data_IF_916579576256
#
_entry.id   IF_916579576256
#
_cell.length_a   1.000
_cell.length_b   1.000
_cell.length_c   1.000
_cell.angle_alpha   90.00
_cell.angle_beta   90.00
_cell.angle_gamma   90.00
#
_symmetry.space_group_name_H-M   'P 1'
#
loop_
_entity.id
_entity.type
_entity.pdbx_description
1 polymer ?
#
# COMPACT_ATOMS: atom_id res chain seq x y z
N UNK A 1 17.31 -4.79 3.55
CA UNK A 1 17.54 -6.16 3.85
C UNK A 1 16.96 -6.17 2.13
N UNK A 2 18.23 -6.34 1.19
CA UNK A 2 17.49 -6.38 0.15
C UNK A 2 16.87 -7.64 -0.55
N UNK A 3 15.59 -7.48 -1.63
CA UNK A 3 15.03 -8.55 -2.51
C UNK A 3 15.65 -9.55 -2.67
N UNK A 4 15.66 -10.66 -2.30
CA UNK A 4 16.41 -12.00 -2.14
C UNK A 4 15.55 -12.65 -3.53
N UNK A 5 15.85 -12.17 -4.79
CA UNK A 5 15.35 -12.93 -5.84
C UNK A 5 15.12 -14.25 -5.89
N UNK A 6 13.83 -14.46 -6.20
CA UNK A 6 13.73 -16.35 -6.17
C UNK A 6 14.24 -17.13 -6.83
N UNK A 7 15.61 -17.67 -5.54
CA UNK A 7 17.07 -18.30 -6.04
C UNK A 7 16.13 -19.65 -6.71
N UNK A 8 16.39 -19.53 -8.11
CA UNK A 8 16.50 -20.67 -8.95
C UNK A 8 17.66 -21.42 -8.81
N UNK A 9 17.61 -23.17 -7.26
CA UNK A 9 18.42 -24.07 -7.47
C UNK A 9 17.60 -24.89 -6.75
N UNK A 10 18.12 -26.04 -6.48
CA UNK A 10 17.50 -27.48 -5.66
C UNK A 10 17.37 -27.25 -4.37
N UNK A 11 17.60 -26.24 -3.67
CA UNK A 11 17.83 -26.00 -2.37
C UNK A 11 17.70 -24.49 -1.85
N UNK A 12 16.54 -23.74 -2.97
CA UNK A 12 16.44 -22.43 -2.64
C UNK A 12 15.11 -22.76 -2.26
N UNK A 13 14.88 -21.69 -1.20
CA UNK A 13 13.07 -21.66 -0.64
C UNK A 13 12.42 -20.75 -1.45
N UNK A 14 11.77 -21.26 -2.41
CA UNK A 14 10.75 -20.55 -3.24
C UNK A 14 9.59 -20.01 -2.31
N UNK A 15 9.58 -19.00 -2.34
CA UNK A 15 8.18 -18.40 -1.33
C UNK A 15 7.17 -18.71 -2.44
N UNK A 16 6.25 -19.12 -1.81
CA UNK A 16 5.15 -19.82 -2.29
C UNK A 16 4.22 -17.88 -2.69
N UNK A 17 3.96 -17.86 -3.71
CA UNK A 17 2.70 -16.85 -4.01
C UNK A 17 1.62 -16.47 -2.89
N UNK A 18 1.07 -17.27 -2.18
CA UNK A 18 0.05 -16.84 -1.10
C UNK A 18 1.25 -16.63 0.03
N UNK A 19 2.32 -16.38 0.32
CA UNK A 19 2.99 -15.99 1.46
C UNK A 19 3.71 -14.31 1.32
N UNK A 20 3.11 -13.95 -0.09
CA UNK A 20 3.02 -12.28 -0.04
C UNK A 20 2.92 -11.83 0.34
N UNK A 21 3.08 -10.84 1.66
CA UNK A 21 3.20 -10.11 2.42
C UNK A 21 1.84 -9.25 1.44
N UNK A 22 0.80 -8.48 2.63
CA UNK A 22 -0.36 -7.62 1.28
C UNK A 22 0.42 -6.23 0.50
N UNK A 23 -0.29 -5.74 -0.18
CA UNK A 23 0.56 -4.20 -0.95
C UNK A 23 1.28 -3.32 0.94
N UNK A 24 0.08 -3.28 1.35
CA UNK A 24 -0.42 -2.49 2.93
C UNK A 24 0.87 -2.78 3.69
N UNK A 25 1.10 -3.58 4.12
CA UNK A 25 2.12 -3.97 4.26
C UNK A 25 3.20 -4.25 4.32
N UNK A 26 3.49 -4.24 2.76
CA UNK A 26 4.73 -3.83 2.45
C UNK A 26 5.01 -2.45 1.92
N UNK A 27 3.97 -1.77 1.72
CA UNK A 27 4.07 0.38 1.98
C UNK A 27 4.30 0.30 2.87
N UNK A 28 3.78 -0.47 4.20
CA UNK A 28 4.31 -0.45 5.74
C UNK A 28 6.05 0.07 6.13
N UNK A 29 6.88 -0.57 5.32
CA UNK A 29 8.00 -1.12 5.48
C UNK A 29 8.86 0.13 4.51
N UNK A 30 8.58 0.40 3.42
CA UNK A 30 9.08 1.96 3.02
C UNK A 30 9.70 2.33 3.68
N UNK A 31 11.28 3.00 3.21
CA UNK A 31 12.06 3.49 3.29
C UNK A 31 12.85 4.79 2.51
N UNK A 32 12.99 5.87 3.24
CA UNK A 32 13.54 6.80 2.77
C UNK A 32 14.18 6.52 1.23
N UNK A 33 15.40 5.94 1.26
CA UNK A 33 15.81 5.40 -0.06
C UNK A 33 15.51 4.58 -1.47
N UNK A 34 14.37 4.30 -0.99
CA UNK A 34 13.13 4.19 -2.19
C UNK A 34 12.77 4.86 -2.19
N UNK A 35 12.20 5.72 -1.78
CA UNK A 35 11.51 6.86 -2.37
C UNK A 35 12.99 7.44 -3.74
N UNK A 36 14.24 7.09 -3.20
CA UNK A 36 15.17 7.82 -3.76
C UNK A 36 15.40 7.20 -5.07
N UNK A 37 15.53 5.98 -4.76
CA UNK A 37 15.20 5.57 -6.04
C UNK A 37 13.68 5.23 -7.00
N UNK A 38 12.75 5.28 -6.73
CA UNK A 38 11.45 5.93 -7.11
C UNK A 38 11.91 6.80 -8.02
N UNK A 39 12.89 7.94 -7.62
CA UNK A 39 12.96 9.05 -8.41
C UNK A 39 12.62 10.24 -7.56
N UNK A 40 12.28 10.29 -6.12
CA UNK A 40 12.23 11.49 -5.75
C UNK A 40 13.50 12.09 -5.07
N UNK A 41 13.55 13.68 -5.23
CA UNK A 41 15.14 13.87 -5.04
C UNK A 41 15.35 14.01 -3.64
N UNK A 42 16.35 13.55 -2.52
CA UNK A 42 16.90 13.76 -1.22
C UNK A 42 16.46 14.78 -1.06
N UNK A 43 16.70 16.18 -1.17
CA UNK A 43 16.15 17.32 0.13
C UNK A 43 14.91 17.59 -0.24
N UNK A 44 13.85 17.25 -1.16
CA UNK A 44 12.56 16.90 -0.98
C UNK A 44 12.13 16.03 0.44
N UNK A 45 12.40 14.39 0.35
CA UNK A 45 12.28 13.61 0.91
C UNK A 45 12.61 13.74 2.33
N UNK A 46 13.92 14.88 2.44
CA UNK A 46 14.33 15.09 3.84
C UNK A 46 13.68 16.48 4.71
N UNK A 47 12.98 17.01 3.95
CA UNK A 47 11.70 18.30 4.13
C UNK A 47 10.68 17.14 4.79
N UNK A 48 10.07 15.93 4.67
CA UNK A 48 9.21 15.09 5.03
C UNK A 48 9.15 14.23 6.16
N UNK A 49 9.40 14.45 7.11
CA UNK A 49 10.07 13.32 8.28
C UNK A 49 8.76 12.65 8.50
N UNK A 50 7.43 12.48 8.29
CA UNK A 50 6.44 12.17 8.67
C UNK A 50 6.02 11.45 7.05
N UNK A 51 6.38 9.95 7.41
CA UNK A 51 5.92 9.24 6.21
C UNK A 51 4.40 8.31 6.72
N UNK A 52 3.32 9.02 5.81
CA UNK A 52 2.44 7.61 6.34
C UNK A 52 1.89 6.86 5.04
N UNK A 53 1.46 5.58 5.45
CA UNK A 53 1.21 4.38 4.68
C UNK A 53 -0.20 3.98 4.16
N UNK A 54 -0.83 3.88 3.30
CA UNK A 54 -2.16 3.75 3.27
C UNK A 54 -2.58 2.32 2.94
N UNK A 55 -3.20 1.66 3.55
CA UNK A 55 -3.74 0.33 3.48
C UNK A 55 -4.88 0.16 2.37
N UNK A 56 -4.94 -1.20 2.18
CA UNK A 56 -6.05 -1.40 0.95
C UNK A 56 -7.44 -1.42 1.40
N UNK A 57 -8.60 -0.44 0.91
CA UNK A 57 -9.57 -0.57 1.02
C UNK A 57 -10.38 -2.34 1.48
N UNK A 58 -10.65 -2.95 2.73
CA UNK A 58 -11.63 -3.32 3.06
C UNK A 58 -12.89 -3.78 2.37
N UNK A 59 -14.34 -4.82 2.45
CA UNK A 59 -14.97 -4.39 2.10
C UNK A 59 -15.59 -3.94 2.97
N UNK A 60 -16.13 -4.24 4.72
CA UNK A 60 -16.36 -2.94 5.41
C UNK A 60 -15.92 -1.35 5.08
N UNK A 61 -14.95 -1.50 4.89
CA UNK A 61 -14.31 0.05 4.71
C UNK A 61 -15.42 1.01 3.87
N UNK A 62 -15.59 -0.29 2.53
CA UNK A 62 -16.02 -0.05 0.85
C UNK A 62 -17.58 0.32 1.71
N UNK A 63 -18.15 -0.44 2.04
CA UNK A 63 -19.56 -0.32 2.94
C UNK A 63 -19.68 1.13 3.70
N UNK A 64 -18.59 1.77 4.14
CA UNK A 64 -18.39 2.49 5.15
C UNK A 64 -18.67 4.45 4.18
N UNK A 65 -17.34 3.82 3.63
CA UNK A 65 -17.49 4.90 2.37
C UNK A 65 -18.71 5.45 1.90
N UNK A 66 -19.49 4.53 1.60
CA UNK A 66 -20.70 4.40 0.49
C UNK A 66 -21.71 5.13 1.38
N UNK A 67 -21.85 5.04 2.98
CA UNK A 67 -22.68 5.74 3.67
C UNK A 67 -22.62 6.60 4.72
N UNK A 68 -21.64 6.59 5.27
CA UNK A 68 -21.83 7.66 6.17
C UNK A 68 -20.54 9.20 6.01
N UNK A 69 -19.43 9.13 4.84
CA UNK A 69 -19.06 9.79 4.72
C UNK A 69 -20.06 11.53 4.35
N UNK A 70 -19.80 12.94 4.76
CA UNK A 70 -20.97 13.57 4.48
C UNK A 70 -21.46 13.99 3.02
N UNK A 71 -20.24 13.12 2.28
CA UNK A 71 -20.00 13.00 0.77
C UNK A 71 -20.40 11.72 0.35
N UNK A 72 -20.64 10.99 1.11
CA UNK A 72 -21.32 9.64 0.55
C UNK A 72 -21.85 9.65 -0.80
N UNK A 73 -21.89 8.62 -1.85
CA UNK A 73 -22.56 8.29 -2.84
C UNK A 73 -23.69 8.63 -3.10
N UNK A 74 -24.19 7.68 -1.77
CA UNK A 74 -25.76 7.24 -1.67
C UNK A 74 -26.25 8.41 -1.20
N UNK A 75 -25.84 9.64 -0.40
CA UNK A 75 -26.53 10.99 -0.34
C UNK A 75 -25.85 12.00 -1.26
N UNK A 76 -24.99 11.60 -2.02
CA UNK A 76 -25.13 12.86 -3.79
C UNK A 76 -26.65 12.16 -4.07
N UNK A 77 -26.20 10.19 -4.50
CA UNK A 77 -27.45 10.13 -5.60
C UNK A 77 -28.53 8.85 -4.71
N UNK A 78 -29.13 9.84 -3.79
CA UNK A 78 -30.35 9.14 -3.71
C UNK A 78 -31.36 8.47 -4.87
N UNK A 79 -31.52 8.24 -5.52
CA UNK A 79 -32.13 7.90 -6.58
C UNK A 79 -31.84 6.85 -7.74
N UNK A 80 -29.98 6.68 -7.89
CA UNK A 80 -29.86 5.64 -8.55
C UNK A 80 -29.80 3.82 -7.92
N UNK A 81 -30.82 3.77 -6.95
CA UNK A 81 -31.27 2.77 -6.32
C UNK A 81 -33.01 2.60 -6.45
#
# INVERSE_FOLDING_TARGET
>A
MLETGSGIGFGATVKAKSDKASEGELLAQVEPEDLIKFGLIPEFIGRLPVVATLNELSEEALIQILKEPKNALTKQYPGAV
#
